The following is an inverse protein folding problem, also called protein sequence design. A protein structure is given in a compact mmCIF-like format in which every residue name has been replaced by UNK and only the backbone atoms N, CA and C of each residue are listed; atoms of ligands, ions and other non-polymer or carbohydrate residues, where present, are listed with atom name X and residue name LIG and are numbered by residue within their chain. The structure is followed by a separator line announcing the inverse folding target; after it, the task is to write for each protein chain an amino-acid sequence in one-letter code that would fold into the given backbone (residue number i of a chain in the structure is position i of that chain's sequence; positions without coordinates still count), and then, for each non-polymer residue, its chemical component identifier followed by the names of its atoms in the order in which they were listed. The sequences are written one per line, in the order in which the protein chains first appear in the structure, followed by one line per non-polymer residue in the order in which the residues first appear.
data_IF_890333116897
#
_entry.id   IF_890333116897
#
_cell.length_a   1.000
_cell.length_b   1.000
_cell.length_c   1.000
_cell.angle_alpha   90.00
_cell.angle_beta   90.00
_cell.angle_gamma   90.00
#
_symmetry.space_group_name_H-M   'P 1'
#
loop_
_entity.id
_entity.type
_entity.pdbx_description
1 polymer ?
#
# COMPACT_ATOMS: atom_id res chain seq x y z
N UNK A 1 11.13 2.49 9.63
CA UNK A 1 10.31 3.08 9.65
C UNK A 1 9.00 3.19 9.99
N UNK A 2 8.93 4.86 10.54
CA UNK A 2 7.25 4.81 11.26
C UNK A 2 6.19 4.54 10.77
N UNK A 3 4.96 3.98 11.28
CA UNK A 3 3.55 3.90 10.31
C UNK A 3 3.26 5.35 9.88
N UNK A 4 3.40 6.29 10.32
CA UNK A 4 3.44 7.56 9.77
C UNK A 4 4.42 8.01 8.61
N UNK A 5 5.16 7.98 8.56
CA UNK A 5 6.44 8.16 7.79
C UNK A 5 5.83 6.99 6.73
N UNK A 6 5.69 5.86 6.37
CA UNK A 6 5.23 4.85 5.49
C UNK A 6 3.96 5.78 4.90
N UNK A 7 2.69 5.57 5.80
CA UNK A 7 1.75 6.55 5.72
C UNK A 7 1.95 7.47 4.47
N UNK A 8 2.47 9.00 4.90
CA UNK A 8 2.90 9.94 3.98
C UNK A 8 3.76 9.91 2.86
N UNK A 9 4.26 8.31 2.47
CA UNK A 9 4.64 8.15 1.01
C UNK A 9 3.90 8.05 0.13
N UNK A 10 2.87 7.74 0.55
CA UNK A 10 1.35 7.05 -0.26
C UNK A 10 0.42 8.11 0.17
N UNK A 11 0.32 8.71 0.85
CA UNK A 11 -0.81 9.90 0.61
C UNK A 11 -0.07 11.04 0.37
N UNK A 12 -0.27 11.07 -1.39
CA UNK A 12 0.86 12.17 -2.10
C UNK A 12 -0.05 13.83 -1.92
N UNK A 13 -1.69 13.74 -1.69
CA UNK A 13 -1.94 14.73 -1.71
C UNK A 13 -2.27 16.02 -0.16
N UNK A 14 -1.33 14.92 0.79
CA UNK A 14 -1.87 15.15 2.31
C UNK A 14 -3.40 15.08 3.04
N UNK A 15 -4.38 14.72 2.10
CA UNK A 15 -5.66 14.70 2.98
C UNK A 15 -5.89 13.61 3.75
N UNK A 16 -4.89 12.79 4.04
CA UNK A 16 -5.42 12.04 5.47
C UNK A 16 -5.92 10.31 4.80
N UNK A 17 -5.60 10.57 3.49
CA UNK A 17 -6.59 9.15 3.03
C UNK A 17 -5.07 8.71 1.95
N UNK A 18 -4.84 7.65 1.48
CA UNK A 18 -4.68 6.83 0.47
C UNK A 18 -5.55 6.44 -0.78
N UNK A 19 -5.41 7.53 -1.51
CA UNK A 19 -6.63 6.88 -3.10
C UNK A 19 -5.80 5.54 -3.13
N UNK A 20 -6.88 4.92 -4.55
CA UNK A 20 -5.95 3.88 -5.52
C UNK A 20 -5.50 4.39 -6.37
N UNK A 21 -5.50 5.95 -6.55
CA UNK A 21 -4.29 5.97 -7.85
C UNK A 21 -2.90 6.37 -6.83
N UNK A 22 -3.18 7.41 -5.85
CA UNK A 22 -1.73 7.55 -5.47
C UNK A 22 -1.40 6.12 -4.46
N UNK A 23 -1.74 5.13 -4.38
CA UNK A 23 -1.23 3.99 -4.06
C UNK A 23 -0.84 2.97 -5.23
N UNK A 24 -1.36 3.08 -6.33
CA UNK A 24 -0.48 2.82 -7.46
C UNK A 24 1.01 3.91 -8.27
N UNK A 25 0.80 4.81 -7.95
CA UNK A 25 1.56 5.55 -8.34
C UNK A 25 3.18 5.21 -7.66
N UNK A 26 2.89 4.56 -6.38
CA UNK A 26 3.85 4.63 -5.20
C UNK A 26 4.13 3.04 -5.34
N UNK A 27 3.04 2.13 -5.29
CA UNK A 27 3.87 0.96 -5.93
C UNK A 27 4.52 0.82 -7.49
N UNK A 28 3.57 1.59 -8.13
CA UNK A 28 4.70 1.66 -9.11
C UNK A 28 6.26 2.43 -9.64
N UNK A 29 6.55 3.03 -8.93
CA UNK A 29 8.23 3.59 -8.55
C UNK A 29 8.76 2.27 -7.30
N UNK A 30 8.07 1.80 -6.74
CA UNK A 30 9.06 0.76 -5.87
C UNK A 30 8.82 -0.80 -6.51
N UNK A 31 8.17 -0.93 -7.39
CA UNK A 31 8.39 -2.47 -8.04
C UNK A 31 7.83 -2.04 -9.72
N UNK A 32 7.92 -1.28 -9.91
CA UNK A 32 6.87 -1.20 -11.76
C UNK A 32 7.99 -1.70 -12.95
N UNK A 33 9.53 -2.17 -12.68
CA UNK A 33 10.37 -2.66 -13.48
C UNK A 33 9.91 -4.29 -13.20
N UNK A 34 9.33 -4.66 -12.72
CA UNK A 34 9.44 -6.33 -12.22
C UNK A 34 7.80 -6.68 -12.32
N UNK A 35 7.12 -6.04 -12.23
CA UNK A 35 5.63 -6.31 -12.52
C UNK A 35 4.64 -5.55 -13.82
N UNK A 36 3.89 -6.42 -14.74
CA UNK A 36 3.03 -5.71 -15.31
C UNK A 36 1.74 -4.95 -15.69
N UNK A 37 1.75 -3.72 -15.85
CA UNK A 37 0.35 -2.91 -15.47
C UNK A 37 -1.08 -3.79 -14.87
N UNK A 38 -1.10 -5.19 -15.41
CA UNK A 38 -2.63 -5.47 -14.67
C UNK A 38 -2.28 -6.35 -13.51
N UNK A 39 -1.06 -6.60 -13.55
CA UNK A 39 -0.47 -7.13 -11.73
C UNK A 39 -0.60 -6.28 -10.87
N UNK A 40 -0.37 -4.75 -11.50
CA UNK A 40 -0.13 -3.86 -10.77
C UNK A 40 -1.88 -3.09 -10.30
N UNK A 41 -2.42 -3.01 -11.54
CA UNK A 41 -4.25 -2.93 -11.39
C UNK A 41 -4.99 -4.07 -10.03
N UNK A 42 -4.44 -5.44 -10.12
CA UNK A 42 -4.83 -6.49 -9.61
C UNK A 42 -4.08 -6.61 -8.44
N UNK A 43 -3.07 -6.28 -7.58
CA UNK A 43 -2.78 -6.04 -6.34
C UNK A 43 -3.18 -4.98 -5.79
N UNK A 44 -3.33 -3.71 -6.63
CA UNK A 44 -3.84 -2.40 -6.14
C UNK A 44 -5.34 -2.54 -5.70
N UNK A 45 -6.32 -3.29 -6.75
CA UNK A 45 -7.54 -3.61 -6.14
C UNK A 45 -8.03 -4.60 -5.03
N UNK A 46 -7.25 -5.36 -4.70
CA UNK A 46 -7.34 -6.47 -4.10
C UNK A 46 -6.47 -5.63 -2.56
N UNK A 47 -5.54 -5.06 -2.36
CA UNK A 47 -4.85 -4.18 -1.56
C UNK A 47 -5.99 -3.16 -0.80
N UNK A 48 -6.21 -2.22 -1.62
CA UNK A 48 -7.50 -1.01 -1.11
C UNK A 48 -8.97 -1.94 -0.89
N UNK A 49 -9.42 -3.24 -1.67
CA UNK A 49 -10.35 -4.23 -0.96
C UNK A 49 -10.10 -5.06 -0.04
N UNK A 50 -8.97 -4.92 0.18
CA UNK A 50 -8.53 -6.02 1.89
C UNK A 50 -8.45 -4.48 3.02
N UNK A 51 -8.49 -3.65 2.63
CA UNK A 51 -7.59 -2.56 3.46
C UNK A 51 -8.85 -1.42 4.09
N UNK A 52 -9.53 -1.35 3.14
CA UNK A 52 -10.78 -0.61 3.47
C UNK A 52 -11.90 -1.07 4.09
N UNK A 53 -12.10 -0.75 5.40
CA UNK A 53 -13.10 -1.51 6.30
C UNK A 53 -14.80 -0.96 5.89
N UNK A 54 -14.71 0.06 6.19
CA UNK A 54 -15.52 1.33 5.45
C UNK A 54 -16.40 1.42 4.40
N UNK A 55 -15.76 1.08 3.40
CA UNK A 55 -15.87 0.66 1.92
C UNK A 55 -16.09 2.49 1.12
N UNK A 56 -15.37 3.25 1.96
CA UNK A 56 -15.55 4.84 1.34
C UNK A 56 -14.66 4.67 0.03
N UNK A 57 -13.73 3.61 -0.29
CA UNK A 57 -12.94 3.45 -1.75
C UNK A 57 -11.87 4.13 -1.71
N UNK A 58 -11.14 4.63 -0.42
CA UNK A 58 -9.61 4.95 0.19
C UNK A 58 -9.46 4.31 1.47
N UNK A 59 -8.20 4.38 1.58
CA UNK A 59 -7.54 4.13 3.26
C UNK A 59 -6.82 5.17 4.18
N UNK A 60 -7.97 5.53 5.11
CA UNK A 60 -7.64 6.08 6.35
C UNK A 60 -6.08 5.49 7.13
N UNK A 61 -5.68 6.22 7.94
CA UNK A 61 -4.76 6.01 8.79
C UNK A 61 -4.63 4.85 9.47
N UNK A 62 -5.87 4.62 10.23
CA UNK A 62 -6.41 3.46 11.10
C UNK A 62 -6.14 2.31 9.99
N UNK A 63 -6.87 2.84 9.41
CA UNK A 63 -6.96 1.26 8.04
C UNK A 63 -5.52 0.73 7.76
N UNK A 64 -4.48 1.38 6.95
CA UNK A 64 -3.37 1.43 6.83
C UNK A 64 -2.45 0.93 8.21
N UNK A 65 -2.71 1.26 9.01
CA UNK A 65 -2.22 0.30 10.50
C UNK A 65 -2.52 -0.56 10.73
N UNK A 66 -3.91 -0.99 10.59
CA UNK A 66 -4.18 -2.24 10.46
C UNK A 66 -4.01 -3.79 9.57
N UNK A 67 -3.76 -2.57 8.11
CA UNK A 67 -3.61 -3.01 7.38
C UNK A 67 -1.79 -3.65 7.43
N UNK A 68 -0.79 -3.06 7.73
CA UNK A 68 0.26 -3.32 8.13
C UNK A 68 0.47 -4.14 9.51
N UNK A 69 -0.40 -4.27 10.13
CA UNK A 69 -0.52 -5.17 11.12
C UNK A 69 -0.97 -6.91 10.58
N UNK A 70 -1.72 -6.79 9.66
CA UNK A 70 -2.33 -8.32 8.96
C UNK A 70 -1.15 -8.25 8.18
N UNK A 71 -0.73 -7.97 7.39
CA UNK A 71 -0.22 -8.04 6.35
C UNK A 71 1.62 -7.93 6.61
N UNK A 72 2.25 -9.37 6.98
CA UNK A 72 3.70 -9.52 7.41
C UNK A 72 4.33 -8.75 6.52
N UNK A 73 4.19 -7.28 6.64
CA UNK A 73 5.08 -6.57 6.16
C UNK A 73 6.73 -6.70 5.97
N UNK A 74 6.98 -7.30 7.32
CA UNK A 74 8.02 -7.68 7.84
C UNK A 74 8.38 -8.95 7.15
N UNK A 75 7.45 -9.84 6.45
CA UNK A 75 8.21 -10.81 6.33
C UNK A 75 8.71 -10.61 4.49
N UNK A 76 7.87 -9.69 4.22
CA UNK A 76 8.19 -9.26 1.96
C UNK A 76 9.25 -8.45 2.44
N UNK A 77 9.72 -7.98 3.43
CA UNK A 77 10.88 -6.92 3.62
C UNK A 77 12.01 -7.79 3.95
N UNK A 78 12.05 -8.79 4.37
CA UNK A 78 12.79 -9.74 4.83
C UNK A 78 13.50 -10.86 3.57
N UNK A 79 12.09 -11.07 2.45
CA UNK A 79 12.72 -11.59 1.23
C UNK A 79 13.78 -11.07 0.74
N UNK A 80 14.57 -9.65 0.95
CA UNK A 80 15.80 -9.16 0.51
C UNK A 80 17.12 -9.40 1.41
N UNK A 81 17.41 -10.74 2.64
CA UNK A 81 18.24 -10.45 3.25
C UNK A 81 18.64 -12.35 3.24
N UNK A 82 17.68 -13.01 2.40
CA UNK A 82 17.79 -14.04 2.56
C UNK A 82 17.38 -14.95 1.45
N UNK A 83 18.66 -14.61 0.05
CA UNK A 83 18.67 -15.57 -0.93
C UNK A 83 19.13 -14.40 -1.78
#
# INVERSE_FOLDING_TARGET
MSREIAFSMYDLNKNGFITRDEFKVILNMMVGANITAEQLESIADRTISEADIDNDGKISFDEFCRAMEKTDIEQKMSIRFLN
#
